data_IF_530867544659
#
_entry.id   IF_530867544659
#
_cell.length_a   1.000
_cell.length_b   1.000
_cell.length_c   1.000
_cell.angle_alpha   90.00
_cell.angle_beta   90.00
_cell.angle_gamma   90.00
#
_symmetry.space_group_name_H-M   'P 1'
#
loop_
_entity.id
_entity.type
_entity.pdbx_description
1 polymer ?
#
# COMPACT_ATOMS: atom_id res chain seq x y z
N UNK A 1 -1.45 18.80 -25.88
CA UNK A 1 -0.82 18.91 -24.63
C UNK A 1 -2.11 18.62 -23.83
N UNK A 2 -2.09 17.97 -23.25
CA UNK A 2 -3.04 17.03 -21.92
C UNK A 2 -2.66 17.55 -20.42
N UNK A 3 -3.51 18.96 -20.17
CA UNK A 3 -3.37 19.71 -19.03
C UNK A 3 -4.42 18.49 -17.96
N UNK A 4 -3.28 17.85 -17.11
CA UNK A 4 -3.85 17.19 -16.43
C UNK A 4 -3.97 18.02 -14.66
N UNK A 5 -4.98 18.73 -14.76
CA UNK A 5 -5.53 19.48 -13.66
C UNK A 5 -5.82 18.69 -12.20
N UNK A 6 -4.32 18.99 -11.70
CA UNK A 6 -4.36 18.21 -10.42
C UNK A 6 -5.36 19.43 -9.09
N UNK A 7 -6.12 18.59 -8.44
CA UNK A 7 -7.23 19.47 -7.69
C UNK A 7 -6.69 19.21 -6.20
N UNK A 8 -5.88 20.02 -5.71
CA UNK A 8 -5.47 19.68 -4.11
C UNK A 8 -6.43 20.10 -3.16
N UNK A 9 -7.85 19.14 -2.84
CA UNK A 9 -8.42 19.11 -2.02
C UNK A 9 -7.71 18.96 -0.96
N UNK A 10 -8.05 19.68 0.59
CA UNK A 10 -7.63 19.00 1.62
C UNK A 10 -5.91 19.47 2.12
N UNK A 11 -5.14 20.15 1.55
CA UNK A 11 -3.84 20.52 2.15
C UNK A 11 -3.84 21.07 3.13
N UNK A 12 -3.24 21.00 4.63
CA UNK A 12 -3.33 21.72 6.09
C UNK A 12 -2.98 23.21 5.73
N UNK A 13 -3.13 23.76 6.41
CA UNK A 13 -2.81 25.13 5.92
C UNK A 13 -1.70 25.53 7.05
N UNK A 14 -0.96 24.86 7.73
CA UNK A 14 0.19 25.11 8.59
C UNK A 14 0.95 24.52 6.95
N UNK A 15 0.82 23.04 7.00
CA UNK A 15 1.79 23.24 4.96
C UNK A 15 2.22 23.60 3.76
N UNK A 16 0.77 24.69 3.84
CA UNK A 16 0.42 25.31 2.42
C UNK A 16 1.56 26.98 3.13
N UNK A 17 2.15 27.42 4.18
CA UNK A 17 2.78 28.43 5.18
C UNK A 17 3.69 28.09 4.89
N UNK A 18 4.45 26.46 5.23
CA UNK A 18 5.54 26.19 4.46
C UNK A 18 6.42 25.92 3.24
N UNK A 19 5.22 25.80 2.51
CA UNK A 19 5.36 25.62 0.97
C UNK A 19 5.94 27.23 0.59
N UNK A 20 4.78 28.41 0.85
CA UNK A 20 4.80 29.54 0.58
C UNK A 20 6.18 30.02 1.24
N UNK A 21 6.26 29.81 2.27
CA UNK A 21 7.75 29.98 2.91
C UNK A 21 9.61 29.69 1.72
N UNK A 22 9.22 28.31 1.81
CA UNK A 22 10.34 28.06 0.93
C UNK A 22 10.45 28.51 -0.56
N UNK A 23 8.96 28.91 -1.36
CA UNK A 23 8.58 29.13 -2.61
C UNK A 23 9.53 30.32 -2.12
N UNK A 24 9.22 31.24 -1.59
CA UNK A 24 9.68 33.26 -1.48
C UNK A 24 11.11 32.71 -1.22
N UNK A 25 12.02 32.21 -0.50
CA UNK A 25 13.21 31.82 -0.34
C UNK A 25 14.02 31.60 -1.60
N UNK A 26 13.62 30.68 -2.89
CA UNK A 26 13.82 29.81 -3.30
C UNK A 26 13.66 31.02 -4.56
N UNK A 27 12.61 31.80 -4.82
CA UNK A 27 12.12 32.66 -5.58
C UNK A 27 11.26 31.81 -6.28
N UNK A 28 10.17 32.01 -7.45
CA UNK A 28 9.57 31.38 -8.42
C UNK A 28 7.87 30.95 -8.18
N UNK A 29 7.02 30.33 -9.00
CA UNK A 29 5.97 29.73 -8.90
C UNK A 29 5.68 28.71 -7.92
N UNK A 30 4.50 29.05 -7.29
CA UNK A 30 4.16 28.11 -5.84
C UNK A 30 3.51 26.83 -6.57
N UNK A 31 2.65 26.79 -7.44
CA UNK A 31 2.10 25.79 -8.75
C UNK A 31 3.23 25.05 -8.77
N UNK A 32 4.38 25.46 -9.55
CA UNK A 32 5.20 24.85 -10.11
C UNK A 32 6.24 24.11 -9.13
N UNK A 33 6.86 25.05 -8.01
CA UNK A 33 7.07 23.50 -6.59
C UNK A 33 6.64 22.77 -6.23
N UNK A 34 5.61 23.14 -6.35
CA UNK A 34 4.37 21.41 -5.94
C UNK A 34 4.34 20.75 -6.71
N UNK A 35 4.46 21.17 -8.28
CA UNK A 35 4.39 20.01 -8.96
C UNK A 35 5.70 19.35 -8.72
N UNK A 36 6.67 19.97 -9.04
CA UNK A 36 8.17 19.42 -8.83
C UNK A 36 8.47 18.49 -7.49
N UNK A 37 7.80 18.85 -6.23
CA UNK A 37 7.62 18.16 -5.24
C UNK A 37 7.14 16.67 -5.04
N UNK A 38 5.74 16.72 -6.15
CA UNK A 38 5.08 15.48 -6.51
C UNK A 38 5.81 14.69 -7.49
N UNK A 39 6.22 15.10 -8.29
CA UNK A 39 7.11 14.33 -9.07
C UNK A 39 8.55 13.85 -9.00
N UNK A 40 8.92 14.39 -7.94
CA UNK A 40 9.95 13.51 -7.09
C UNK A 40 9.73 12.78 -5.97
N UNK A 41 8.51 13.22 -5.49
CA UNK A 41 7.57 11.97 -4.24
C UNK A 41 7.63 10.86 -5.42
N UNK A 42 6.69 10.93 -6.48
CA UNK A 42 6.54 10.00 -7.01
C UNK A 42 7.27 9.10 -8.03
N UNK A 43 8.75 9.85 -8.15
CA UNK A 43 9.79 9.31 -8.84
C UNK A 43 10.74 8.43 -7.59
N UNK A 44 10.53 9.22 -6.33
CA UNK A 44 10.76 8.34 -5.35
C UNK A 44 10.02 7.06 -4.67
N UNK A 45 8.74 6.87 -5.28
CA UNK A 45 8.16 5.98 -4.95
C UNK A 45 8.55 5.09 -5.95
N UNK A 46 8.63 5.44 -6.91
CA UNK A 46 8.60 4.52 -8.46
C UNK A 46 10.16 3.48 -8.05
N UNK A 47 11.06 4.20 -7.68
CA UNK A 47 12.57 3.72 -7.01
C UNK A 47 12.34 2.70 -5.67
N UNK A 48 10.91 3.17 -4.69
CA UNK A 48 10.88 2.28 -3.44
C UNK A 48 9.72 1.23 -3.55
N UNK A 49 8.92 1.18 -4.62
CA UNK A 49 8.80 -0.20 -4.93
C UNK A 49 9.25 -1.45 -4.76
N UNK A 50 9.38 -1.64 -3.90
CA UNK A 50 10.73 -3.16 -3.70
C UNK A 50 9.79 -3.98 -4.65
N UNK A 51 10.59 -4.64 -5.86
CA UNK A 51 10.21 -5.20 -6.53
C UNK A 51 10.74 -6.67 -5.26
N UNK A 52 8.99 -6.81 -4.64
CA UNK A 52 9.24 -7.46 -3.03
C UNK A 52 10.22 -8.27 -2.55
N UNK A 53 11.05 -7.38 -2.14
CA UNK A 53 12.19 -7.43 -1.30
C UNK A 53 11.54 -8.23 -0.08
N UNK A 54 11.12 -9.31 -0.33
CA UNK A 54 10.90 -10.39 0.83
C UNK A 54 12.63 -10.48 0.69
N UNK A 55 13.31 -10.23 1.57
CA UNK A 55 14.92 -10.79 1.73
C UNK A 55 15.01 -12.31 1.30
N UNK A 56 15.25 -12.78 0.38
CA UNK A 56 15.09 -13.92 -0.51
C UNK A 56 16.21 -14.50 0.82
N UNK A 57 15.63 -15.32 1.75
CA UNK A 57 16.70 -16.42 1.96
C UNK A 57 16.45 -17.07 0.92
N UNK A 58 17.09 -17.14 -0.33
CA UNK A 58 17.49 -18.24 -1.06
C UNK A 58 17.73 -19.39 -0.56
N UNK A 59 16.91 -20.08 0.52
CA UNK A 59 17.08 -21.65 0.90
C UNK A 59 16.55 -22.42 -0.43
N UNK A 60 17.68 -23.27 -0.30
CA UNK A 60 17.38 -23.95 -2.01
C UNK A 60 16.44 -24.75 -1.80
N UNK A 61 15.68 -24.92 -3.06
CA UNK A 61 14.38 -25.46 -2.99
C UNK A 61 14.81 -27.00 -2.93
N UNK A 62 14.49 -27.49 -1.93
CA UNK A 62 14.41 -28.99 -1.65
C UNK A 62 13.09 -29.71 -2.06
N UNK A 63 12.72 -30.90 -2.52
CA UNK A 63 11.58 -31.54 -2.88
C UNK A 63 11.30 -32.29 -2.09
N UNK A 64 12.14 -32.77 -1.20
CA UNK A 64 11.35 -33.54 -0.22
C UNK A 64 10.85 -32.75 1.07
N UNK A 65 11.62 -31.84 1.44
CA UNK A 65 10.82 -31.05 2.44
C UNK A 65 9.76 -30.12 1.71
N UNK A 66 9.67 -29.72 0.53
CA UNK A 66 8.45 -28.98 0.05
C UNK A 66 6.92 -30.02 0.02
N UNK A 67 7.32 -31.42 -0.08
CA UNK A 67 6.28 -32.56 0.02
C UNK A 67 6.30 -32.83 1.05
N UNK A 68 6.94 -32.85 2.07
CA UNK A 68 6.42 -32.86 3.93
C UNK A 68 5.75 -31.85 4.46
N UNK A 69 6.28 -30.42 4.25
CA UNK A 69 5.54 -29.44 4.32
C UNK A 69 3.84 -29.42 3.51
N UNK A 70 3.73 -29.46 2.31
CA UNK A 70 2.50 -29.99 1.60
C UNK A 70 1.52 -31.14 2.47
N UNK A 71 2.04 -32.14 2.75
CA UNK A 71 1.41 -33.16 3.22
C UNK A 71 1.13 -32.42 5.29
N UNK A 72 2.10 -32.02 5.72
CA UNK A 72 1.57 -31.38 6.69
C UNK A 72 0.69 -30.30 6.75
N UNK A 73 0.38 -29.48 5.88
CA UNK A 73 -0.80 -28.56 5.33
C UNK A 73 -2.32 -29.58 5.07
N UNK A 74 -1.91 -30.62 4.36
CA UNK A 74 -3.22 -31.24 4.01
C UNK A 74 -3.33 -31.92 5.03
N UNK A 75 -2.63 -32.13 6.19
CA UNK A 75 -3.10 -33.00 7.13
C UNK A 75 -3.78 -31.82 8.37
N UNK A 76 -2.71 -30.80 8.20
CA UNK A 76 -3.78 -29.64 9.11
C UNK A 76 -4.86 -28.88 8.62
N UNK A 77 -4.90 -28.90 7.51
CA UNK A 77 -6.38 -28.32 6.80
C UNK A 77 -8.10 -29.11 7.36
N UNK A 78 -7.44 -30.50 7.52
CA UNK A 78 -8.70 -31.16 7.91
C UNK A 78 -9.14 -30.66 9.77
N UNK A 79 -8.33 -29.49 10.18
CA UNK A 79 -8.72 -29.24 11.29
C UNK A 79 -10.03 -27.55 11.27
N UNK A 80 -9.42 -27.29 9.86
CA UNK A 80 -10.12 -25.66 9.78
C UNK A 80 -11.61 -26.27 10.27
N UNK A 81 -12.17 -25.56 10.48
CA UNK A 81 -13.93 -25.86 10.87
C UNK A 81 -14.23 -25.05 9.50
N UNK A 82 -14.77 -25.96 9.05
CA UNK A 82 -16.06 -25.64 7.66
C UNK A 82 -17.13 -24.73 8.49
N UNK A 83 -17.03 -23.39 8.46
CA UNK A 83 -18.01 -22.57 8.82
C UNK A 83 -19.73 -22.73 7.94
N UNK A 84 -20.94 -22.88 8.43
CA UNK A 84 -22.03 -22.97 7.94
C UNK A 84 -22.45 -21.73 6.97
N UNK A 85 -23.38 -21.46 6.23
CA UNK A 85 -23.66 -20.70 4.85
C UNK A 85 -23.79 -19.53 5.99
N UNK A 86 -24.48 -19.78 7.23
CA UNK A 86 -24.97 -18.49 7.82
C UNK A 86 -24.08 -17.68 8.76
N UNK A 87 -22.95 -18.28 8.49
CA UNK A 87 -21.95 -17.61 9.14
C UNK A 87 -21.24 -16.18 8.19
N UNK A 88 -21.21 -16.23 6.72
CA UNK A 88 -20.99 -15.38 5.74
C UNK A 88 -22.28 -14.46 5.25
N UNK A 89 -23.50 -14.41 5.87
CA UNK A 89 -24.04 -13.48 5.73
C UNK A 89 -23.96 -12.01 6.39
N UNK A 90 -24.31 -11.15 5.76
CA UNK A 90 -24.27 -9.63 6.14
C UNK A 90 -24.14 -9.72 7.47
N UNK A 91 -25.67 -10.23 8.04
CA UNK A 91 -26.02 -9.92 9.60
C UNK A 91 -24.45 -10.78 10.85
N UNK A 92 -24.31 -12.04 10.54
CA UNK A 92 -23.48 -12.67 11.14
C UNK A 92 -21.60 -11.80 11.01
N UNK A 93 -21.31 -11.24 9.85
CA UNK A 93 -19.78 -10.21 10.41
C UNK A 93 -19.98 -8.88 10.36
N UNK A 94 -21.14 -8.41 10.12
CA UNK A 94 -21.16 -7.13 10.82
C UNK A 94 -22.16 -6.86 12.07
N UNK A 95 -22.79 -8.31 12.64
CA UNK A 95 -23.27 -7.69 13.52
C UNK A 95 -24.76 -7.09 13.92
N UNK A 96 -25.88 -7.13 14.52
CA UNK A 96 -26.76 -6.41 14.19
C UNK A 96 -26.77 -4.82 14.74
N UNK A 97 -26.47 -4.00 14.06
CA UNK A 97 -26.01 -2.57 14.37
C UNK A 97 -27.66 -1.99 13.97
N UNK A 98 -28.22 -1.77 15.67
CA UNK A 98 -29.51 -0.63 15.23
C UNK A 98 -28.76 0.75 15.55
#
# INVERSE_FOLDING_TARGET
>A
MNNHKIELTGIPEPLLKLIDERVRQKGGDRAAYIRDLIERDIALEKQKQPKASMSKVKLPFDLEVWEADMKALAERAKEIPILPPEAFTRKSIYGNHN
#
